data_IF_252994154932
#
_entry.id   IF_252994154932
#
_cell.length_a   1.000
_cell.length_b   1.000
_cell.length_c   1.000
_cell.angle_alpha   90.00
_cell.angle_beta   90.00
_cell.angle_gamma   90.00
#
_symmetry.space_group_name_H-M   'P 1'
#
loop_
_entity.id
_entity.type
_entity.pdbx_description
1 polymer ?
#
# COMPACT_ATOMS: atom_id res chain seq x y z
N UNK A 1 -2.31 -9.06 -11.91
CA UNK A 1 -2.01 -7.84 -11.91
C UNK A 1 -1.04 -8.34 -12.86
N UNK A 2 -0.55 -7.98 -14.29
CA UNK A 2 0.07 -8.43 -15.51
C UNK A 2 1.27 -7.56 -15.80
N UNK A 3 2.16 -7.03 -14.74
CA UNK A 3 3.77 -6.74 -15.21
C UNK A 3 3.91 -8.21 -16.45
N UNK A 4 4.15 -7.82 -17.88
CA UNK A 4 4.33 -8.44 -18.63
C UNK A 4 5.99 -8.47 -18.69
N UNK A 5 6.68 -7.98 -18.29
CA UNK A 5 8.19 -7.40 -18.09
C UNK A 5 8.50 -6.86 -16.98
N UNK A 6 9.33 -7.39 -16.18
CA UNK A 6 10.37 -6.78 -15.20
C UNK A 6 10.80 -5.18 -15.29
N UNK A 7 10.44 -4.84 -14.62
CA UNK A 7 12.19 -3.34 -14.26
C UNK A 7 12.46 -3.19 -12.33
N UNK A 8 13.78 -2.82 -12.79
CA UNK A 8 14.12 -2.65 -11.10
C UNK A 8 14.28 -1.42 -10.60
N UNK A 9 13.31 -0.61 -10.76
CA UNK A 9 13.05 1.01 -10.52
C UNK A 9 12.06 1.06 -9.15
N UNK A 10 12.28 1.77 -8.39
CA UNK A 10 11.87 2.76 -7.36
C UNK A 10 10.55 3.59 -7.85
N UNK A 11 9.45 4.13 -7.58
CA UNK A 11 8.70 5.00 -7.57
C UNK A 11 9.55 6.55 -8.23
N UNK A 12 8.22 6.76 -9.32
CA UNK A 12 8.93 8.43 -9.76
C UNK A 12 8.04 9.20 -9.40
N UNK A 13 8.38 10.27 -8.70
CA UNK A 13 8.05 11.42 -7.68
C UNK A 13 7.09 12.26 -9.24
N UNK A 14 6.18 13.27 -8.85
CA UNK A 14 5.95 14.28 -9.83
C UNK A 14 7.09 15.32 -9.16
N UNK A 15 7.04 15.98 -10.81
CA UNK A 15 8.29 17.15 -10.74
C UNK A 15 7.60 18.52 -10.58
N UNK A 16 8.00 18.92 -9.01
CA UNK A 16 7.46 20.11 -8.23
C UNK A 16 7.28 21.33 -9.26
N UNK A 17 8.28 21.50 -10.51
CA UNK A 17 8.55 22.74 -10.97
C UNK A 17 7.44 22.56 -12.19
N UNK A 18 6.71 21.68 -12.19
CA UNK A 18 5.59 21.69 -13.47
C UNK A 18 4.53 22.64 -12.95
N UNK A 19 4.68 23.77 -12.79
CA UNK A 19 3.75 25.06 -12.41
C UNK A 19 3.50 25.42 -13.51
N UNK A 20 2.24 26.50 -13.43
CA UNK A 20 1.58 27.43 -14.51
C UNK A 20 2.22 28.35 -14.37
N UNK A 21 3.40 29.10 -14.10
CA UNK A 21 4.13 30.16 -14.09
C UNK A 21 5.43 29.82 -15.03
N UNK A 22 5.47 28.60 -15.59
CA UNK A 22 6.76 27.78 -15.47
C UNK A 22 6.29 27.18 -17.26
N UNK A 23 5.32 26.60 -17.29
CA UNK A 23 4.59 26.08 -18.64
C UNK A 23 3.41 26.76 -19.30
N UNK A 24 2.81 27.42 -18.67
CA UNK A 24 1.72 28.24 -19.01
C UNK A 24 0.13 27.84 -18.88
N UNK A 25 -1.28 27.91 -19.38
CA UNK A 25 -2.39 27.00 -18.33
C UNK A 25 -2.01 25.74 -18.59
N UNK A 26 -2.61 25.09 -17.66
CA UNK A 26 -2.51 23.89 -16.97
C UNK A 26 -3.90 23.18 -16.91
N UNK A 27 -3.76 22.69 -17.75
CA UNK A 27 -5.77 21.59 -17.84
C UNK A 27 -4.98 20.39 -16.96
N UNK A 28 -5.90 19.85 -15.84
CA UNK A 28 -5.60 19.08 -15.09
C UNK A 28 -7.11 17.81 -15.58
N UNK A 29 -6.89 16.60 -16.21
CA UNK A 29 -8.18 15.90 -16.38
C UNK A 29 -7.52 14.10 -15.42
N UNK A 30 -8.38 13.62 -15.40
CA UNK A 30 -8.62 12.47 -14.32
C UNK A 30 -9.58 11.13 -14.86
N UNK A 31 -8.72 10.12 -15.14
CA UNK A 31 -10.03 8.61 -15.77
C UNK A 31 -9.11 7.69 -14.86
N UNK A 32 -10.03 6.78 -14.68
CA UNK A 32 -9.96 5.65 -13.88
C UNK A 32 -9.59 4.12 -15.40
N UNK A 33 -8.60 3.63 -15.66
CA UNK A 33 -8.10 3.34 -16.35
C UNK A 33 -7.75 1.21 -15.91
N UNK A 34 -8.17 0.16 -16.08
CA UNK A 34 -8.34 -1.08 -15.65
C UNK A 34 -8.28 -0.66 -14.38
N UNK A 35 -7.15 -0.67 -13.43
CA UNK A 35 -7.37 -0.76 -11.74
C UNK A 35 -6.41 0.39 -11.61
N UNK A 36 -5.95 1.61 -12.12
CA UNK A 36 -5.14 3.09 -11.91
C UNK A 36 -5.83 3.75 -12.59
N UNK A 37 -5.34 4.74 -11.44
CA UNK A 37 -5.95 5.95 -11.82
C UNK A 37 -4.74 7.31 -12.56
N UNK A 38 -5.24 8.01 -13.59
CA UNK A 38 -4.29 8.56 -14.41
C UNK A 38 -4.59 9.36 -14.08
N UNK A 39 -4.23 10.41 -13.72
CA UNK A 39 -4.16 12.10 -13.89
C UNK A 39 -3.07 12.52 -14.98
N UNK A 40 -3.79 13.49 -15.65
CA UNK A 40 -3.09 14.61 -16.85
C UNK A 40 -2.88 16.05 -16.31
N UNK A 41 -1.91 16.28 -16.47
CA UNK A 41 -1.70 17.85 -15.79
C UNK A 41 -1.17 18.07 -17.34
N UNK A 42 -2.22 19.08 -18.17
CA UNK A 42 -1.42 19.87 -19.60
C UNK A 42 -1.29 20.96 -19.86
N UNK A 43 -0.35 21.34 -20.23
CA UNK A 43 0.16 22.63 -20.76
C UNK A 43 -0.37 23.14 -21.72
N UNK A 44 -1.23 24.11 -21.78
CA UNK A 44 -2.36 23.80 -23.74
C UNK A 44 -1.86 24.14 -24.39
N UNK A 45 -0.41 25.71 -23.92
CA UNK A 45 0.37 26.05 -25.52
C UNK A 45 1.65 25.41 -25.95
N UNK A 46 2.14 24.75 -24.97
CA UNK A 46 4.05 24.62 -25.40
C UNK A 46 4.05 22.75 -25.32
N UNK A 47 3.01 22.02 -25.33
CA UNK A 47 3.08 20.71 -25.87
C UNK A 47 3.66 19.64 -24.81
N UNK A 48 3.99 20.14 -23.46
CA UNK A 48 4.51 19.80 -22.15
C UNK A 48 3.32 19.26 -21.27
N UNK A 49 3.28 18.11 -20.45
CA UNK A 49 2.52 17.47 -19.97
C UNK A 49 2.96 16.45 -18.93
N UNK A 50 2.37 16.47 -17.37
CA UNK A 50 2.86 15.90 -16.41
C UNK A 50 1.78 14.78 -16.29
N UNK A 51 2.11 13.77 -16.25
CA UNK A 51 0.99 12.56 -16.20
C UNK A 51 1.82 11.29 -14.75
N UNK A 52 0.36 11.27 -14.19
CA UNK A 52 0.46 10.76 -12.90
C UNK A 52 -0.31 9.14 -13.00
N UNK A 53 0.59 8.24 -12.69
CA UNK A 53 -0.43 6.88 -12.91
C UNK A 53 -0.34 6.55 -11.57
N UNK A 54 -1.06 5.67 -10.48
CA UNK A 54 -1.50 5.57 -9.71
C UNK A 54 -2.14 4.11 -9.31
N UNK A 55 -1.61 3.50 -8.78
CA UNK A 55 -1.43 1.59 -8.98
C UNK A 55 -1.17 0.69 -7.74
N UNK A 56 -2.59 -0.27 -7.23
CA UNK A 56 -2.70 -0.59 -6.08
C UNK A 56 -0.89 -0.75 -5.42
N UNK A 57 0.09 -1.17 -6.41
CA UNK A 57 1.39 -1.77 -6.38
C UNK A 57 2.43 -0.60 -6.32
N UNK A 58 1.87 0.57 -6.67
CA UNK A 58 2.98 2.13 -7.06
C UNK A 58 2.41 2.73 -7.68
N UNK A 59 2.98 3.88 -7.41
CA UNK A 59 2.50 5.59 -8.24
C UNK A 59 3.87 5.87 -8.65
N UNK A 60 3.64 6.12 -10.30
CA UNK A 60 4.87 6.63 -11.16
C UNK A 60 4.27 7.68 -11.55
N UNK A 61 4.91 8.93 -11.60
CA UNK A 61 5.09 9.96 -12.40
C UNK A 61 5.99 10.50 -13.76
N UNK A 62 5.75 10.92 -14.76
CA UNK A 62 6.98 11.11 -15.80
C UNK A 62 6.10 12.49 -16.46
N UNK A 63 6.85 13.00 -16.97
CA UNK A 63 6.85 14.36 -17.82
C UNK A 63 7.06 14.34 -19.29
N UNK A 64 6.17 14.46 -20.03
CA UNK A 64 6.29 14.39 -21.71
C UNK A 64 6.11 15.78 -22.26
N UNK A 65 6.76 15.32 -23.59
CA UNK A 65 6.24 16.79 -24.50
C UNK A 65 6.07 16.45 -25.53
N UNK A 66 4.93 16.56 -26.40
CA UNK A 66 4.62 16.24 -27.84
C UNK A 66 5.00 17.53 -28.68
N UNK A 67 5.49 16.90 -29.30
CA UNK A 67 5.66 18.17 -30.95
C UNK A 67 4.65 18.43 -31.83
N UNK A 68 4.22 19.44 -31.77
CA UNK A 68 3.22 19.97 -32.39
C UNK A 68 3.70 21.03 -34.07
N UNK A 69 3.29 19.96 -34.86
CA UNK A 69 3.47 20.98 -35.99
C UNK A 69 2.87 21.72 -36.30
N UNK A 70 2.86 22.99 -36.50
CA UNK A 70 1.76 24.35 -36.94
C UNK A 70 0.84 23.64 -37.80
N UNK A 71 -0.54 23.70 -38.11
CA UNK A 71 -1.28 23.86 -39.02
C UNK A 71 -0.82 24.47 -40.24
N UNK A 72 -0.91 23.87 -40.99
CA UNK A 72 -0.44 24.62 -42.65
C UNK A 72 -1.52 25.90 -42.42
N UNK A 73 -0.84 26.93 -43.24
CA UNK A 73 -2.10 28.63 -43.24
C UNK A 73 -3.02 28.45 -44.02
N UNK A 74 -3.94 27.67 -44.71
CA UNK A 74 -4.76 27.54 -45.30
C UNK A 74 -5.74 26.53 -44.50
N UNK A 75 -5.13 26.16 -43.37
CA UNK A 75 -5.94 25.67 -41.82
C UNK A 75 -6.30 26.36 -40.76
N UNK A 76 -5.03 27.21 -40.46
CA UNK A 76 -5.38 28.01 -39.54
C UNK A 76 -6.98 29.42 -39.94
N UNK A 77 -7.73 29.09 -39.27
CA UNK A 77 -9.18 30.01 -39.18
C UNK A 77 -8.66 31.68 -39.07
N UNK A 78 -8.39 32.42 -40.64
CA UNK A 78 -8.54 33.80 -40.05
C UNK A 78 -9.78 34.39 -39.16
N UNK A 79 -10.19 34.26 -38.66
CA UNK A 79 -11.08 34.73 -37.55
C UNK A 79 -10.33 35.38 -36.89
N UNK A 80 -10.39 36.79 -36.86
CA UNK A 80 -10.13 38.21 -35.66
C UNK A 80 -11.08 38.30 -35.02
N UNK A 81 -11.61 37.52 -34.09
CA UNK A 81 -12.55 38.23 -33.13
C UNK A 81 -12.53 39.40 -32.75
N UNK A 82 -13.70 39.82 -33.42
CA UNK A 82 -13.20 42.22 -33.20
C UNK A 82 -13.94 42.10 -31.54
N UNK A 83 -14.46 40.98 -31.12
CA UNK A 83 -14.83 41.23 -29.30
C UNK A 83 -13.75 40.66 -28.50
N UNK A 84 -12.71 40.22 -29.15
CA UNK A 84 -11.27 40.27 -27.83
C UNK A 84 -10.18 40.54 -28.76
N UNK A 85 -9.31 41.58 -27.47
CA UNK A 85 -8.47 42.18 -28.08
C UNK A 85 -6.98 41.32 -28.73
N UNK A 86 -7.07 41.42 -29.98
CA UNK A 86 -5.78 40.56 -30.97
C UNK A 86 -5.50 39.44 -30.48
N UNK A 87 -6.49 38.57 -29.78
CA UNK A 87 -6.40 36.93 -28.97
C UNK A 87 -6.05 35.85 -30.47
N UNK A 88 -5.37 35.46 -31.17
CA UNK A 88 -5.36 34.77 -32.25
C UNK A 88 -5.84 33.29 -31.55
N UNK A 89 -6.41 32.35 -31.93
CA UNK A 89 -6.75 31.27 -31.57
C UNK A 89 -6.15 29.91 -31.82
N UNK A 90 -5.13 30.36 -30.89
CA UNK A 90 -3.82 29.04 -30.61
C UNK A 90 -5.02 27.71 -30.23
N UNK A 91 -4.59 26.50 -30.95
CA UNK A 91 -4.99 25.14 -30.69
C UNK A 91 -4.76 24.60 -29.47
N UNK A 92 -5.66 24.84 -28.35
CA UNK A 92 -5.21 24.55 -27.27
C UNK A 92 -5.58 23.05 -27.12
N UNK A 93 -4.12 22.58 -26.55
CA UNK A 93 -3.97 21.18 -26.14
C UNK A 93 -4.64 20.51 -25.02
N UNK A 94 -5.59 19.84 -25.16
CA UNK A 94 -6.45 19.53 -23.90
C UNK A 94 -5.52 17.67 -23.48
N UNK A 95 -6.15 17.57 -21.97
CA UNK A 95 -4.89 16.06 -21.83
C UNK A 95 -5.76 14.99 -22.55
N UNK A 96 -7.20 15.04 -22.98
CA UNK A 96 -7.48 14.19 -23.53
C UNK A 96 -6.87 13.38 -24.64
N UNK A 97 -5.77 14.25 -25.02
CA UNK A 97 -5.58 13.98 -26.54
C UNK A 97 -4.25 12.52 -26.28
N UNK A 98 -3.59 12.90 -25.54
CA UNK A 98 -3.12 11.94 -24.43
C UNK A 98 -3.66 10.73 -24.03
N UNK A 99 -5.02 10.69 -23.83
CA UNK A 99 -5.54 9.32 -23.57
C UNK A 99 -5.56 8.60 -24.47
N UNK A 100 -6.37 9.67 -25.93
CA UNK A 100 -6.43 8.69 -26.62
C UNK A 100 -5.46 8.36 -27.67
N UNK A 101 -3.94 8.94 -27.57
CA UNK A 101 -3.33 8.04 -28.39
C UNK A 101 -2.62 6.57 -27.21
N UNK A 102 -2.93 7.10 -26.19
CA UNK A 102 -2.35 5.71 -25.54
C UNK A 102 -3.52 4.72 -25.57
N UNK A 103 -4.45 4.96 -25.58
CA UNK A 103 -5.19 3.80 -25.56
C UNK A 103 -5.80 3.26 -27.16
N UNK A 104 -5.37 4.19 -28.45
CA UNK A 104 -5.72 3.71 -29.77
C UNK A 104 -5.41 2.19 -30.15
N UNK A 105 -4.39 1.65 -29.87
CA UNK A 105 -3.76 0.64 -30.14
C UNK A 105 -4.22 -0.34 -28.95
N UNK A 106 -5.16 -0.56 -28.18
CA UNK A 106 -5.93 -1.32 -27.31
C UNK A 106 -7.29 -1.43 -27.50
N UNK A 107 -7.56 -3.08 -27.98
CA UNK A 107 -8.66 -3.52 -28.35
C UNK A 107 -9.97 -2.97 -27.45
N UNK A 108 -10.98 -2.37 -27.53
CA UNK A 108 -12.19 -1.82 -26.41
C UNK A 108 -12.83 -2.98 -25.79
N UNK A 109 -12.68 -4.34 -26.45
CA UNK A 109 -13.80 -5.44 -26.20
C UNK A 109 -14.29 -5.63 -24.73
N UNK A 110 -13.16 -5.37 -23.94
CA UNK A 110 -12.71 -5.67 -22.62
C UNK A 110 -13.32 -4.37 -21.44
N UNK A 111 -14.52 -4.20 -20.85
CA UNK A 111 -14.98 -3.66 -19.90
C UNK A 111 -14.12 -2.96 -19.02
N UNK A 112 -13.30 -3.55 -18.46
CA UNK A 112 -11.96 -2.97 -17.96
C UNK A 112 -11.13 -2.15 -18.57
N UNK A 113 -10.59 -2.33 -20.13
CA UNK A 113 -9.68 -1.65 -20.39
C UNK A 113 -10.18 -0.18 -20.67
N UNK A 114 -12.00 0.16 -20.89
CA UNK A 114 -12.23 1.58 -21.24
C UNK A 114 -12.37 2.02 -19.92
N UNK A 115 -11.13 3.82 -20.83
CA UNK A 115 -10.94 4.96 -19.81
C UNK A 115 -12.55 5.26 -19.47
N UNK A 116 -12.65 5.45 -17.52
CA UNK A 116 -13.68 6.12 -17.25
C UNK A 116 -13.18 7.47 -17.24
N UNK A 117 -13.73 8.82 -17.31
CA UNK A 117 -13.38 9.73 -16.71
C UNK A 117 -13.95 10.04 -15.19
N UNK A 118 -13.12 10.68 -14.54
CA UNK A 118 -13.46 11.33 -13.18
C UNK A 118 -13.90 12.85 -13.42
N UNK A 119 -15.00 13.10 -12.34
CA UNK A 119 -14.65 14.34 -12.33
C UNK A 119 -14.22 15.39 -11.27
N UNK A 120 -14.36 16.71 -11.89
CA UNK A 120 -13.40 17.87 -10.76
C UNK A 120 -13.82 17.85 -9.55
N UNK A 121 -14.15 17.08 -8.94
CA UNK A 121 -14.82 17.54 -7.90
C UNK A 121 -14.16 17.49 -6.66
N UNK A 122 -14.58 17.91 -5.15
CA UNK A 122 -13.92 18.01 -3.99
C UNK A 122 -13.59 16.29 -3.33
N UNK A 123 -14.66 15.49 -3.92
CA UNK A 123 -15.23 14.42 -3.51
C UNK A 123 -14.03 13.43 -3.87
N UNK A 124 -13.63 13.66 -5.10
CA UNK A 124 -12.38 12.77 -6.18
C UNK A 124 -11.33 13.38 -5.73
N UNK A 125 -11.26 14.91 -5.47
CA UNK A 125 -9.40 15.43 -5.29
C UNK A 125 -9.28 14.88 -3.55
N UNK A 126 -10.38 15.30 -2.82
CA UNK A 126 -10.13 14.20 -1.01
C UNK A 126 -9.67 12.48 -1.15
N UNK A 127 -10.59 12.14 -2.55
CA UNK A 127 -10.03 10.45 -2.05
C UNK A 127 -8.23 10.32 -2.99
N UNK A 128 -8.59 11.07 -3.86
CA UNK A 128 -6.99 11.13 -4.48
C UNK A 128 -5.88 11.21 -3.32
N UNK A 129 -6.18 12.55 -2.88
CA UNK A 129 -5.17 12.84 -1.60
C UNK A 129 -5.23 11.74 -0.69
N UNK A 130 -6.16 10.82 -0.29
CA UNK A 130 -6.43 9.89 0.79
C UNK A 130 -5.33 8.27 -0.01
N UNK A 131 -5.48 8.21 -1.01
CA UNK A 131 -5.19 7.18 -1.53
C UNK A 131 -3.32 7.41 -1.89
N UNK A 132 -3.36 8.99 -2.58
CA UNK A 132 -1.45 8.90 -2.32
C UNK A 132 -0.84 9.24 -0.88
N UNK A 133 -1.35 8.94 0.44
CA UNK A 133 -0.86 9.10 1.51
C UNK A 133 -1.22 7.73 1.98
N UNK A 134 -1.95 6.64 1.25
CA UNK A 134 -1.52 5.57 1.55
C UNK A 134 -0.36 4.71 0.78
N UNK A 135 0.79 4.09 2.02
CA UNK A 135 1.86 3.92 1.50
C UNK A 135 1.83 2.64 0.09
N UNK A 136 2.59 2.47 -0.54
CA UNK A 136 3.15 1.13 -1.82
C UNK A 136 3.81 0.23 -1.17
N UNK A 137 4.28 0.17 0.27
CA UNK A 137 4.92 -0.84 0.59
C UNK A 137 4.42 -1.05 1.95
N UNK A 138 4.41 -2.09 2.54
CA UNK A 138 3.43 -2.75 3.59
C UNK A 138 4.37 -2.77 4.86
N UNK A 139 4.28 -1.72 5.84
CA UNK A 139 5.18 -0.93 6.91
C UNK A 139 4.26 -1.15 8.33
N UNK A 140 5.41 -2.10 8.67
CA UNK A 140 5.83 -2.28 9.89
C UNK A 140 6.72 -1.83 10.93
N UNK A 141 6.33 -1.69 12.32
CA UNK A 141 7.24 -1.09 13.53
C UNK A 141 7.32 -2.30 14.72
N UNK A 142 8.61 -2.65 14.85
CA UNK A 142 9.69 -3.21 15.87
C UNK A 142 10.22 -2.68 16.85
N UNK A 143 10.10 -2.74 18.29
CA UNK A 143 10.41 -2.08 19.02
C UNK A 143 12.00 -2.64 19.27
N UNK A 144 13.28 -2.20 19.93
CA UNK A 144 14.27 -2.62 20.23
C UNK A 144 14.84 -2.42 21.08
N UNK A 145 15.00 -3.19 22.52
CA UNK A 145 15.02 -3.02 23.26
C UNK A 145 16.48 -3.57 24.49
N UNK A 146 17.51 -2.51 25.17
CA UNK A 146 18.82 -3.50 25.54
C UNK A 146 18.45 -3.72 27.36
N UNK A 147 18.67 -4.90 27.17
CA UNK A 147 18.77 -5.15 28.80
C UNK A 147 20.24 -5.29 28.99
N UNK A 148 20.59 -4.38 30.22
CA UNK A 148 21.67 -4.43 30.55
C UNK A 148 22.15 -5.22 31.46
N UNK A 149 23.40 -5.11 32.24
CA UNK A 149 23.62 -6.52 33.51
C UNK A 149 22.98 -6.23 34.44
N UNK A 150 22.75 -7.35 34.81
CA UNK A 150 21.43 -7.38 36.37
C UNK A 150 20.23 -6.72 36.21
N UNK A 151 20.02 -5.91 34.91
CA UNK A 151 18.53 -4.99 35.26
C UNK A 151 17.43 -6.05 35.16
N UNK A 152 16.29 -5.77 35.86
CA UNK A 152 15.23 -6.28 36.03
C UNK A 152 14.13 -5.37 36.00
N UNK A 153 13.97 -4.25 36.15
CA UNK A 153 13.16 -3.00 36.44
C UNK A 153 13.28 -2.33 34.86
N UNK A 154 12.17 -1.74 34.50
CA UNK A 154 11.31 -1.49 33.06
C UNK A 154 12.11 -0.49 32.96
N UNK A 155 11.78 0.73 34.29
CA UNK A 155 12.36 1.87 34.19
C UNK A 155 13.76 2.14 33.80
N UNK A 156 14.38 1.20 34.99
CA UNK A 156 16.10 0.74 34.88
C UNK A 156 16.20 0.64 33.09
N UNK A 157 15.76 -0.53 32.29
CA UNK A 157 15.77 -0.91 30.99
C UNK A 157 15.85 0.40 29.88
N UNK A 158 14.27 1.13 30.45
CA UNK A 158 14.37 1.89 29.31
C UNK A 158 15.35 3.36 29.72
N UNK A 159 15.78 3.54 30.37
CA UNK A 159 16.99 4.76 31.18
C UNK A 159 18.14 4.27 30.28
N UNK A 160 18.33 3.38 29.68
CA UNK A 160 19.67 3.56 28.98
C UNK A 160 20.01 4.08 27.52
N UNK A 161 20.36 4.91 27.62
CA UNK A 161 21.11 5.43 26.39
C UNK A 161 22.20 4.90 25.40
N UNK A 162 22.29 3.82 25.44
CA UNK A 162 23.57 3.12 24.92
C UNK A 162 23.51 1.33 25.26
N UNK A 163 24.55 0.49 24.55
CA UNK A 163 24.59 -0.93 24.96
C UNK A 163 25.90 -1.50 24.78
N UNK A 164 26.40 -3.04 24.31
CA UNK A 164 27.45 -3.41 24.90
C UNK A 164 27.59 -3.03 22.66
N UNK A 165 29.17 -3.76 22.37
CA UNK A 165 29.70 -3.69 21.37
C UNK A 165 28.74 -4.46 20.50
N UNK A 166 28.38 -5.29 21.12
CA UNK A 166 27.88 -6.34 19.90
C UNK A 166 26.36 -6.13 19.57
N UNK A 167 25.77 -5.44 20.80
CA UNK A 167 24.58 -4.87 20.29
C UNK A 167 24.57 -3.66 19.29
N UNK A 168 25.67 -2.97 19.13
CA UNK A 168 25.75 -1.84 18.17
C UNK A 168 26.09 -2.02 16.66
N UNK A 169 26.72 -3.84 16.73
CA UNK A 169 27.29 -4.23 15.53
C UNK A 169 25.81 -4.96 15.17
N UNK A 170 25.06 -5.18 16.28
CA UNK A 170 23.74 -5.86 15.83
C UNK A 170 22.88 -4.44 14.99
N UNK A 171 22.68 -3.60 15.74
CA UNK A 171 21.76 -2.39 15.22
C UNK A 171 22.70 -2.32 13.54
N UNK A 172 24.03 -2.24 13.66
CA UNK A 172 24.06 -1.50 12.18
C UNK A 172 24.10 -2.32 11.35
N UNK A 173 23.84 -3.73 11.27
CA UNK A 173 23.35 -4.70 10.91
C UNK A 173 22.02 -5.02 10.39
N UNK A 174 21.46 -4.27 11.54
CA UNK A 174 19.80 -4.66 11.53
C UNK A 174 18.86 -3.83 10.55
N UNK A 175 19.51 -2.69 10.25
CA UNK A 175 19.13 -1.71 9.44
C UNK A 175 19.77 -0.56 8.75
N UNK A 176 19.39 0.27 8.43
CA UNK A 176 19.91 1.69 7.59
C UNK A 176 19.61 2.87 9.33
N UNK A 177 21.27 3.22 9.49
CA UNK A 177 20.37 5.05 10.39
C UNK A 177 20.21 6.13 9.27
N UNK A 178 18.99 5.97 10.46
CA UNK A 178 18.04 7.13 8.92
C UNK A 178 17.76 8.23 9.85
N UNK A 179 17.99 9.73 9.28
CA UNK A 179 17.42 10.67 10.14
C UNK A 179 16.07 10.63 10.10
N UNK A 180 15.34 11.18 11.38
CA UNK A 180 13.78 11.55 11.36
C UNK A 180 13.02 12.78 10.99
N UNK A 181 14.14 14.00 11.61
CA UNK A 181 13.69 15.14 11.45
C UNK A 181 13.55 15.48 9.97
N UNK A 182 12.73 15.78 9.38
CA UNK A 182 12.16 16.12 8.02
C UNK A 182 12.32 15.02 7.01
N UNK A 183 12.07 13.48 7.17
CA UNK A 183 11.53 12.35 6.52
C UNK A 183 10.52 12.44 5.75
N UNK A 184 10.75 11.84 4.56
CA UNK A 184 9.99 11.77 3.86
C UNK A 184 9.00 10.56 3.90
N UNK A 185 9.16 9.54 4.18
CA UNK A 185 8.67 8.40 4.75
C UNK A 185 7.50 8.37 5.76
N UNK A 186 7.04 6.76 5.90
CA UNK A 186 6.13 6.61 7.18
C UNK A 186 6.70 6.08 8.57
N UNK A 187 7.18 7.50 9.45
CA UNK A 187 8.05 7.33 10.59
C UNK A 187 7.48 6.56 11.70
N UNK A 188 5.83 5.64 11.18
CA UNK A 188 5.52 4.70 12.14
C UNK A 188 4.86 5.20 13.49
N UNK A 189 5.08 6.31 13.79
CA UNK A 189 4.96 7.04 15.54
C UNK A 189 5.60 7.90 15.83
N UNK A 190 7.28 7.79 15.67
CA UNK A 190 8.20 8.60 15.73
C UNK A 190 8.32 10.27 14.90
N UNK A 191 8.93 11.18 15.69
CA UNK A 191 8.21 12.75 15.58
C UNK A 191 9.31 13.12 14.04
N UNK A 192 9.25 14.06 13.48
CA UNK A 192 9.53 14.28 12.28
C UNK A 192 9.76 15.92 12.32
N UNK A 193 9.69 16.72 13.27
CA UNK A 193 9.57 17.95 13.53
C UNK A 193 10.57 18.35 14.44
N UNK A 194 10.34 17.89 15.81
CA UNK A 194 11.23 18.56 16.78
C UNK A 194 12.44 17.95 17.37
N UNK A 195 12.32 16.41 17.10
CA UNK A 195 13.63 15.17 17.47
C UNK A 195 13.54 14.88 18.97
N UNK A 196 11.93 15.07 19.27
CA UNK A 196 11.63 14.43 20.47
C UNK A 196 11.42 13.18 20.46
N UNK A 197 11.60 12.21 19.84
CA UNK A 197 11.65 10.86 20.14
C UNK A 197 13.38 10.26 19.36
N UNK A 198 14.01 11.05 19.57
CA UNK A 198 15.54 11.27 18.92
C UNK A 198 15.90 11.51 17.34
N UNK A 199 17.02 11.89 16.94
CA UNK A 199 17.15 12.23 15.91
C UNK A 199 17.35 11.28 15.05
N UNK A 200 17.43 10.11 15.02
CA UNK A 200 17.62 8.89 13.98
C UNK A 200 17.44 7.47 14.72
N UNK A 201 16.75 6.93 13.98
CA UNK A 201 16.39 5.44 13.94
C UNK A 201 16.82 4.93 12.84
N UNK A 202 16.37 3.35 13.34
CA UNK A 202 17.28 2.19 12.30
C UNK A 202 15.93 2.16 11.27
N UNK A 203 16.07 1.79 9.98
CA UNK A 203 15.09 1.71 9.11
C UNK A 203 15.58 0.61 8.30
N UNK A 204 14.80 -0.42 7.88
CA UNK A 204 14.68 -1.70 6.63
C UNK A 204 14.13 -1.53 5.50
N UNK A 205 14.09 -1.99 4.20
CA UNK A 205 13.26 -2.01 3.44
C UNK A 205 13.76 -2.71 2.50
N UNK A 206 12.72 -3.65 1.93
CA UNK A 206 12.69 -4.70 0.85
C UNK A 206 11.31 -3.87 0.08
N UNK A 207 11.52 -4.25 -1.59
CA UNK A 207 10.29 -3.98 -2.69
C UNK A 207 9.08 -3.92 -1.93
N UNK A 208 8.48 -5.12 -0.97
CA UNK A 208 7.16 -5.18 -0.53
C UNK A 208 6.80 -4.32 0.85
N UNK A 209 8.19 -3.93 1.64
CA UNK A 209 7.59 -4.35 3.20
C UNK A 209 8.72 -3.23 3.45
N UNK A 210 8.70 -2.42 4.30
CA UNK A 210 9.00 -1.53 5.10
C UNK A 210 9.02 -1.70 6.67
N UNK A 211 10.74 -1.60 7.49
CA UNK A 211 10.34 -1.93 9.25
C UNK A 211 11.03 -0.64 9.78
N UNK A 212 9.88 -0.08 10.36
CA UNK A 212 10.74 1.21 11.31
C UNK A 212 11.00 0.29 13.05
N UNK A 213 12.55 0.44 12.93
CA UNK A 213 12.57 0.09 14.50
C UNK A 213 11.83 1.20 15.68
N UNK A 214 11.25 0.58 16.73
CA UNK A 214 12.04 1.71 17.37
C UNK A 214 12.83 1.56 18.29
N UNK A 215 14.15 2.07 18.36
CA UNK A 215 14.83 1.35 19.26
C UNK A 215 15.29 2.66 20.34
N UNK A 216 15.43 2.09 21.84
CA UNK A 216 15.01 2.23 22.83
C UNK A 216 16.27 3.24 23.54
N UNK A 217 17.37 3.23 22.91
CA UNK A 217 18.43 3.84 23.21
C UNK A 217 18.90 4.88 22.13
N UNK A 218 18.36 4.83 21.03
CA UNK A 218 18.03 5.99 20.23
C UNK A 218 17.20 7.01 20.77
N UNK A 219 15.96 6.76 21.27
CA UNK A 219 15.25 7.94 22.27
C UNK A 219 15.84 8.21 23.69
N UNK A 220 15.56 9.80 23.37
CA UNK A 220 15.99 10.78 24.24
C UNK A 220 16.13 10.20 25.70
N UNK A 221 16.84 10.03 27.15
CA UNK A 221 16.68 9.34 28.02
C UNK A 221 16.21 11.23 29.05
N UNK A 222 14.93 11.80 29.91
CA UNK A 222 15.13 12.35 30.61
C UNK A 222 14.23 12.28 31.52
N UNK A 223 15.42 11.81 33.05
CA UNK A 223 14.66 11.39 34.42
C UNK A 223 14.20 12.58 34.71
N UNK A 224 14.72 13.93 34.78
CA UNK A 224 13.52 14.64 35.22
C UNK A 224 12.50 14.85 35.22
N UNK A 225 12.24 15.00 34.22
CA UNK A 225 11.12 15.25 33.13
C UNK A 225 9.88 14.17 33.09
N UNK A 226 10.70 12.53 32.76
CA UNK A 226 10.17 11.78 32.50
C UNK A 226 10.60 10.54 33.23
N UNK A 227 10.39 11.09 34.17
CA UNK A 227 11.43 9.44 35.25
C UNK A 227 10.57 7.89 35.36
N UNK A 228 9.83 7.61 34.22
CA UNK A 228 9.26 6.61 33.75
C UNK A 228 9.51 6.22 32.35
N UNK A 229 10.25 7.05 32.09
CA UNK A 229 10.56 6.65 30.64
C UNK A 229 9.37 6.47 29.72
N UNK A 230 8.18 7.30 29.65
CA UNK A 230 6.87 7.38 29.42
C UNK A 230 7.01 7.47 27.68
N UNK A 231 7.66 8.57 27.26
CA UNK A 231 8.21 8.27 26.43
C UNK A 231 8.60 7.36 25.00
N UNK A 232 9.54 6.82 25.42
CA UNK A 232 9.88 5.54 25.22
C UNK A 232 8.54 3.91 25.29
N UNK A 233 8.52 4.02 26.19
CA UNK A 233 6.96 3.15 26.96
C UNK A 233 5.63 3.60 25.90
N UNK A 234 5.28 4.56 24.95
CA UNK A 234 4.27 4.84 24.31
C UNK A 234 4.70 4.09 23.11
N UNK A 235 5.73 4.26 22.54
CA UNK A 235 6.06 3.15 21.46
C UNK A 235 5.93 1.64 21.67
N UNK A 236 6.96 1.45 22.16
CA UNK A 236 7.48 -0.07 22.32
C UNK A 236 6.30 -0.91 22.96
N UNK A 237 5.34 -0.38 23.78
CA UNK A 237 4.47 -0.99 24.44
C UNK A 237 3.27 -0.56 23.92
N UNK A 238 3.03 0.18 22.64
CA UNK A 238 2.04 -0.31 21.36
C UNK A 238 2.39 -1.23 20.00
N UNK A 239 3.59 -1.72 20.08
CA UNK A 239 4.37 -2.41 19.16
C UNK A 239 3.67 -3.74 19.67
N UNK A 240 3.68 -4.49 18.30
CA UNK A 240 3.04 -5.92 18.78
C UNK A 240 4.26 -6.98 18.59
N UNK A 241 5.23 -6.61 18.24
CA UNK A 241 6.95 -7.39 18.32
C UNK A 241 7.88 -6.48 18.90
N UNK A 242 8.41 -6.96 19.95
CA UNK A 242 9.22 -6.10 20.35
C UNK A 242 10.75 -7.53 20.29
N UNK A 243 11.66 -6.63 19.67
CA UNK A 243 13.44 -7.17 19.75
C UNK A 243 14.14 -7.15 21.32
N UNK A 244 14.40 -8.36 21.95
CA UNK A 244 15.11 -7.98 23.71
C UNK A 244 16.41 -8.33 23.31
N UNK A 245 17.17 -7.62 23.30
CA UNK A 245 18.75 -7.60 23.34
C UNK A 245 19.47 -7.87 24.92
N UNK A 246 19.41 -9.52 25.26
CA UNK A 246 19.26 -9.56 27.05
C UNK A 246 20.64 -9.92 27.49
N UNK A 247 21.44 -8.79 27.92
CA UNK A 247 23.30 -8.72 28.46
C UNK A 247 23.13 -8.60 30.15
N UNK A 248 21.86 -9.01 30.61
CA UNK A 248 21.35 -9.17 31.98
C UNK A 248 22.47 -10.18 32.80
N UNK A 249 22.07 -11.35 31.85
CA UNK A 249 22.81 -12.18 32.66
C UNK A 249 21.68 -13.44 33.05
N UNK A 250 20.39 -12.95 33.21
CA UNK A 250 18.87 -13.36 33.71
C UNK A 250 17.99 -13.65 32.87
N UNK A 251 17.34 -14.71 33.01
CA UNK A 251 16.12 -15.10 32.26
C UNK A 251 15.48 -14.10 32.33
N UNK A 252 14.80 -13.30 30.64
CA UNK A 252 13.98 -12.54 30.29
C UNK A 252 12.52 -12.63 30.73
N UNK A 253 11.67 -11.82 31.51
CA UNK A 253 10.04 -12.75 31.84
C UNK A 253 9.17 -11.59 30.41
N UNK A 254 8.09 -12.10 30.13
CA UNK A 254 7.40 -11.75 29.43
C UNK A 254 6.50 -10.90 30.00
N UNK A 255 6.44 -10.62 31.32
CA UNK A 255 6.07 -9.28 31.84
C UNK A 255 6.83 -8.01 32.50
N UNK A 256 8.04 -8.34 32.42
CA UNK A 256 8.68 -6.93 32.19
C UNK A 256 8.58 -5.64 31.45
N UNK A 257 7.59 -5.89 30.21
CA UNK A 257 7.30 -4.83 29.68
C UNK A 257 5.49 -4.83 29.63
N UNK A 258 4.74 -4.34 30.89
CA UNK A 258 3.54 -4.89 30.82
C UNK A 258 2.77 -3.99 29.45
N UNK A 259 2.54 -4.34 28.61
CA UNK A 259 1.51 -3.32 27.33
C UNK A 259 0.30 -4.68 26.31
N UNK A 260 -0.75 -4.00 26.56
CA UNK A 260 -1.89 -5.09 25.99
C UNK A 260 -1.52 -5.59 24.18
N UNK A 261 -0.53 -4.58 23.63
CA UNK A 261 -0.10 -4.44 22.15
C UNK A 261 0.91 -5.84 22.27
N UNK A 262 1.85 -5.74 23.29
CA UNK A 262 3.04 -6.66 23.31
C UNK A 262 2.76 -7.91 23.22
N UNK A 263 2.37 -8.78 22.00
CA UNK A 263 2.16 -9.81 21.75
C UNK A 263 3.44 -11.00 21.08
N UNK A 264 4.53 -10.25 21.22
CA UNK A 264 5.94 -11.16 21.07
C UNK A 264 6.87 -10.28 21.37
N UNK A 265 8.05 -11.42 22.06
CA UNK A 265 9.18 -10.96 22.16
C UNK A 265 10.21 -11.89 21.93
N UNK A 266 11.38 -11.05 20.73
CA UNK A 266 12.41 -12.14 20.20
C UNK A 266 13.94 -11.49 21.52
N UNK A 267 13.86 -12.70 21.75
CA UNK A 267 14.67 -12.62 22.90
C UNK A 267 16.15 -13.27 22.23
N UNK A 268 17.50 -12.47 22.75
CA UNK A 268 18.41 -12.55 22.06
C UNK A 268 19.54 -12.57 23.77
N UNK A 269 20.06 -13.91 23.32
CA UNK A 269 20.61 -13.76 25.03
C UNK A 269 22.11 -14.22 24.74
N UNK A 270 23.05 -13.64 24.93
CA UNK A 270 24.76 -14.50 24.56
C UNK A 270 24.89 -15.95 25.30
N UNK A 271 25.44 -16.79 24.40
CA UNK A 271 25.15 -18.42 24.64
C UNK A 271 26.13 -18.73 25.37
N UNK A 272 27.05 -18.28 25.31
CA UNK A 272 27.86 -18.04 26.55
C UNK A 272 28.92 -16.74 27.18
N UNK A 273 28.32 -16.62 28.62
CA UNK A 273 29.38 -15.66 29.43
C UNK A 273 30.92 -15.34 29.04
N UNK A 274 31.28 -14.78 28.09
CA UNK A 274 32.54 -14.87 28.44
C UNK A 274 33.54 -14.56 29.70
N UNK A 275 33.84 -15.27 30.08
CA UNK A 275 34.54 -15.41 31.43
C UNK A 275 35.57 -14.44 31.10
N UNK A 276 36.01 -13.79 32.50
CA UNK A 276 37.27 -13.27 32.58
C UNK A 276 38.64 -13.40 31.90
N UNK A 277 39.01 -14.94 32.04
CA UNK A 277 39.40 -15.20 31.12
C UNK A 277 39.65 -15.58 29.63
N UNK A 278 38.37 -15.93 29.07
CA UNK A 278 38.13 -16.16 27.70
C UNK A 278 37.97 -14.54 27.06
N UNK A 279 37.83 -13.46 27.72
CA UNK A 279 38.01 -12.02 27.31
C UNK A 279 39.17 -11.82 27.10
N UNK A 280 40.37 -12.35 27.99
CA UNK A 280 41.31 -12.23 27.56
C UNK A 280 42.34 -13.20 26.16
N UNK A 281 41.81 -14.40 26.55
CA UNK A 281 42.18 -15.38 25.33
C UNK A 281 41.56 -15.49 23.85
N UNK A 282 40.40 -14.39 24.11
CA UNK A 282 39.40 -14.06 23.00
C UNK A 282 40.41 -13.51 21.43
N UNK A 283 41.23 -14.21 21.09
CA UNK A 283 41.90 -14.40 19.52
C UNK A 283 40.97 -13.22 18.67
N UNK A 284 41.45 -12.50 18.22
CA UNK A 284 40.86 -11.70 16.89
C UNK A 284 38.94 -12.27 16.01
N UNK A 285 39.41 -13.77 16.28
CA UNK A 285 38.72 -14.77 15.26
C UNK A 285 37.30 -15.52 15.89
N UNK A 286 37.34 -15.31 17.19
CA UNK A 286 35.77 -16.29 17.97
C UNK A 286 34.88 -15.51 17.57
N UNK A 287 33.74 -15.91 16.64
CA UNK A 287 32.78 -14.80 16.40
C UNK A 287 31.82 -15.10 17.53
N UNK A 288 30.91 -14.32 18.33
CA UNK A 288 30.10 -14.62 19.51
C UNK A 288 28.53 -15.19 19.09
N UNK A 289 28.65 -15.96 19.34
CA UNK A 289 27.06 -16.87 19.55
C UNK A 289 26.08 -16.03 20.42
N UNK A 290 25.00 -16.35 19.46
CA UNK A 290 23.26 -15.88 20.70
C UNK A 290 22.37 -16.53 20.22
N UNK A 291 21.77 -17.04 21.83
CA UNK A 291 20.41 -17.61 21.95
C UNK A 291 19.38 -16.67 21.49
N UNK A 292 18.87 -17.30 20.50
CA UNK A 292 17.21 -16.81 19.91
C UNK A 292 16.30 -17.38 20.27
N UNK A 293 15.21 -16.96 21.28
CA UNK A 293 14.41 -17.51 21.33
C UNK A 293 12.74 -16.74 21.21
N UNK A 294 12.09 -17.08 20.73
CA UNK A 294 10.25 -16.71 20.19
C UNK A 294 9.93 -16.31 21.79
N UNK A 295 9.26 -15.48 22.66
CA UNK A 295 8.08 -15.53 23.54
C UNK A 295 7.30 -15.06 23.07
N UNK A 296 6.05 -15.44 23.53
CA UNK A 296 4.22 -15.17 23.29
C UNK A 296 3.49 -14.98 23.55
N UNK A 297 2.75 -14.18 23.86
CA UNK A 297 1.71 -13.90 24.67
C UNK A 297 0.50 -15.30 24.89
N UNK A 298 -0.02 -16.09 25.80
CA UNK A 298 -0.68 -17.02 25.78
C UNK A 298 -2.00 -16.58 24.88
N UNK A 299 -2.19 -17.71 24.22
CA UNK A 299 -3.36 -18.05 23.19
C UNK A 299 -2.58 -17.69 21.70
N UNK A 300 -1.54 -17.03 21.71
CA UNK A 300 -1.09 -16.82 20.26
C UNK A 300 -0.59 -17.79 19.78
N UNK A 301 -0.45 -17.92 18.27
CA UNK A 301 -0.10 -18.93 17.56
C UNK A 301 1.23 -19.34 17.93
N UNK A 302 2.13 -20.20 17.76
CA UNK A 302 3.41 -20.88 17.38
C UNK A 302 3.80 -20.48 15.83
N UNK A 303 4.35 -19.17 15.83
CA UNK A 303 4.22 -18.64 14.30
C UNK A 303 5.71 -18.80 13.44
N UNK A 304 6.41 -19.86 14.29
CA UNK A 304 8.18 -19.39 13.95
C UNK A 304 8.86 -21.36 14.28
N UNK A 305 9.61 -21.71 13.20
CA UNK A 305 10.46 -22.75 13.89
C UNK A 305 11.47 -22.12 14.83
N UNK A 306 11.22 -20.93 15.02
CA UNK A 306 12.10 -20.55 16.45
C UNK A 306 11.17 -20.04 18.18
N UNK A 307 10.25 -20.70 17.90
CA UNK A 307 9.74 -21.48 19.07
C UNK A 307 10.59 -22.51 19.92
N UNK A 308 11.55 -23.13 19.37
CA UNK A 308 12.38 -23.85 19.72
C UNK A 308 13.95 -22.78 19.84
N UNK A 309 14.38 -22.41 20.88
CA UNK A 309 15.63 -22.11 20.95
C UNK A 309 16.75 -22.08 20.25
N UNK A 310 17.36 -21.57 19.46
CA UNK A 310 18.43 -21.25 18.49
C UNK A 310 19.65 -20.78 18.63
N UNK A 311 20.68 -21.31 18.13
CA UNK A 311 22.08 -21.03 18.40
C UNK A 311 22.78 -20.37 16.99
N UNK A 312 22.53 -18.86 17.37
CA UNK A 312 23.00 -18.62 15.85
C UNK A 312 24.25 -16.92 16.10
N UNK A 313 25.19 -17.37 15.33
CA UNK A 313 26.43 -16.03 14.86
C UNK A 313 25.89 -14.74 14.82
N UNK A 314 26.81 -13.64 15.44
CA UNK A 314 26.52 -12.26 15.58
C UNK A 314 26.39 -12.16 13.76
N UNK A 315 27.04 -12.33 13.13
CA UNK A 315 26.92 -12.06 11.70
C UNK A 315 25.72 -12.30 11.04
N UNK A 316 25.18 -13.67 11.31
CA UNK A 316 24.03 -14.36 10.91
C UNK A 316 22.83 -13.81 11.71
N UNK A 317 22.77 -13.14 13.26
CA UNK A 317 21.50 -12.87 14.13
C UNK A 317 20.83 -11.52 13.38
N UNK A 318 21.11 -10.40 12.80
CA UNK A 318 20.47 -9.61 12.61
C UNK A 318 19.49 -10.02 10.93
N UNK A 319 20.08 -10.53 10.15
CA UNK A 319 18.73 -11.38 8.97
C UNK A 319 18.11 -12.43 9.88
N UNK A 320 18.15 -13.15 10.46
CA UNK A 320 17.00 -13.92 11.48
C UNK A 320 16.34 -13.35 12.12
N UNK A 321 16.56 -11.86 12.50
CA UNK A 321 15.72 -11.60 13.71
C UNK A 321 14.96 -10.79 13.11
N UNK A 322 14.93 -9.75 11.82
CA UNK A 322 14.83 -9.26 10.80
C UNK A 322 13.45 -10.24 10.57
N UNK A 323 13.95 -11.31 9.45
CA UNK A 323 12.88 -12.67 9.12
C UNK A 323 11.35 -12.82 10.50
N UNK A 324 12.06 -12.96 11.73
CA UNK A 324 11.36 -13.34 12.95
C UNK A 324 10.66 -12.12 13.26
N UNK A 325 10.86 -10.67 12.92
CA UNK A 325 10.00 -9.83 13.67
C UNK A 325 9.15 -9.50 12.60
N UNK A 326 9.92 -9.78 11.06
CA UNK A 326 8.46 -9.17 10.08
C UNK A 326 7.09 -10.22 9.87
N UNK A 327 8.09 -11.58 10.00
CA UNK A 327 6.97 -12.62 10.48
C UNK A 327 5.91 -12.55 11.43
N UNK A 328 6.37 -12.12 12.76
CA UNK A 328 5.77 -12.17 13.81
C UNK A 328 4.93 -10.86 13.97
N UNK A 329 5.60 -9.74 13.41
CA UNK A 329 4.31 -8.48 13.15
C UNK A 329 3.01 -9.36 11.83
N UNK A 330 3.25 -9.30 10.86
CA UNK A 330 2.54 -9.98 9.73
C UNK A 330 1.03 -10.74 10.76
N UNK A 331 1.85 -11.87 11.50
CA UNK A 331 0.73 -12.11 12.18
C UNK A 331 -0.40 -11.68 13.54
N UNK A 332 0.56 -10.75 13.88
CA UNK A 332 0.35 -9.69 14.92
C UNK A 332 -0.94 -9.48 14.24
N UNK A 333 -0.64 -8.76 13.42
CA UNK A 333 -1.89 -7.75 12.66
C UNK A 333 -2.76 -8.61 12.30
N UNK A 334 -3.03 -9.74 11.94
CA UNK A 334 -4.19 -10.50 11.78
C UNK A 334 -4.53 -10.83 13.12
N UNK A 335 -4.02 -11.15 14.12
CA UNK A 335 -4.26 -11.60 15.30
C UNK A 335 -5.09 -10.74 16.42
N UNK A 336 -4.57 -9.39 16.09
CA UNK A 336 -5.46 -7.67 15.89
C UNK A 336 -6.64 -8.07 15.71
N UNK A 337 -6.57 -8.34 14.61
CA UNK A 337 -8.27 -7.86 14.24
C UNK A 337 -8.76 -9.43 13.95
N UNK A 338 -8.48 -10.38 14.68
CA UNK A 338 -9.49 -11.73 14.90
C UNK A 338 -10.99 -11.30 14.77
N UNK A 339 -11.55 -10.50 15.85
CA UNK A 339 -13.00 -10.33 16.02
C UNK A 339 -13.22 -9.33 15.00
N UNK A 340 -12.58 -8.30 14.68
CA UNK A 340 -12.96 -8.01 13.11
C UNK A 340 -12.97 -8.02 11.89
N UNK A 341 -12.19 -9.09 11.47
CA UNK A 341 -12.75 -10.19 10.04
C UNK A 341 -10.69 -9.66 9.38
N UNK A 342 -10.91 -9.29 8.59
CA UNK A 342 -9.62 -9.65 7.37
C UNK A 342 -8.56 -8.35 7.63
N UNK A 343 -7.18 -9.13 8.12
CA UNK A 343 -6.75 -7.80 7.78
C UNK A 343 -6.17 -7.35 6.34
N UNK A 344 -5.91 -5.97 6.37
CA UNK A 344 -5.98 -4.95 5.20
C UNK A 344 -4.80 -4.89 4.83
N UNK A 345 -3.45 -5.55 3.79
CA UNK A 345 -2.43 -5.01 3.33
C UNK A 345 -2.66 -3.48 2.26
N UNK A 346 -1.59 -2.61 2.68
CA UNK A 346 -1.94 -1.16 1.81
C UNK A 346 -2.06 -1.80 0.45
N UNK A 347 -1.71 -2.77 -0.61
CA UNK A 347 -2.05 -2.99 -1.72
C UNK A 347 -3.39 -3.14 -1.94
N UNK A 348 -4.12 -4.01 -0.84
CA UNK A 348 -5.47 -4.40 -0.60
C UNK A 348 -6.25 -3.09 -0.51
N UNK A 349 -6.00 -2.30 0.40
CA UNK A 349 -6.65 -0.92 0.51
C UNK A 349 -6.61 -0.12 -0.63
N UNK A 350 -5.67 0.30 -1.31
CA UNK A 350 -5.76 1.16 -2.41
C UNK A 350 -5.98 0.44 -3.48
N UNK A 351 -6.11 -1.60 -3.91
CA UNK A 351 -6.83 -1.89 -5.01
C UNK A 351 -8.79 -1.61 -4.50
N UNK A 352 -9.10 -1.61 -3.00
CA UNK A 352 -10.31 -1.49 -2.87
C UNK A 352 -10.68 -0.17 -3.14
N UNK A 353 -9.87 0.85 -2.65
CA UNK A 353 -10.15 2.64 -2.57
C UNK A 353 -10.50 2.82 -4.81
N UNK A 354 -9.64 2.01 -5.37
CA UNK A 354 -10.03 2.27 -6.98
C UNK A 354 -11.43 1.49 -7.37
N UNK A 355 -11.70 0.28 -6.82
CA UNK A 355 -12.29 -0.06 -6.95
C UNK A 355 -13.82 0.28 -6.38
N UNK A 356 -14.07 1.11 -5.19
CA UNK A 356 -15.11 1.97 -4.80
C UNK A 356 -15.05 3.33 -5.71
N UNK A 357 -14.20 3.87 -6.09
CA UNK A 357 -14.26 4.98 -7.37
C UNK A 357 -14.82 4.62 -8.84
N UNK A 358 -14.78 3.20 -8.89
CA UNK A 358 -14.63 2.69 -10.20
C UNK A 358 -16.34 2.22 -10.01
N UNK A 359 -16.93 1.98 -8.99
CA UNK A 359 -18.17 1.22 -8.60
C UNK A 359 -19.43 2.67 -8.68
N UNK A 360 -18.66 3.90 -8.07
CA UNK A 360 -19.23 5.18 -8.01
C UNK A 360 -19.57 5.80 -9.12
N UNK A 361 -18.43 5.61 -10.22
CA UNK A 361 -18.43 6.05 -11.78
C UNK A 361 -18.50 5.51 -12.83
N UNK A 362 -18.41 4.28 -12.98
CA UNK A 362 -18.92 3.35 -13.63
C UNK A 362 -20.36 3.94 -14.22
N UNK A 363 -20.50 3.70 -15.66
CA UNK A 363 -21.93 3.79 -16.56
C UNK A 363 -23.50 3.13 -16.24
N UNK A 364 -24.20 2.73 -14.79
CA UNK A 364 -24.73 1.79 -15.13
C UNK A 364 -25.67 1.92 -16.13
N UNK A 365 -26.20 0.24 -16.28
CA UNK A 365 -26.96 0.13 -17.12
C UNK A 365 -28.72 0.26 -16.70
N UNK A 366 -28.77 0.94 -16.59
CA UNK A 366 -30.07 1.22 -15.93
C UNK A 366 -30.83 2.07 -16.75
N UNK A 367 -31.38 1.48 -17.82
CA UNK A 367 -31.86 1.94 -18.84
C UNK A 367 -32.47 1.19 -19.50
N UNK A 368 -33.43 0.22 -18.85
CA UNK A 368 -34.96 -0.56 -18.86
C UNK A 368 -35.87 0.14 -18.31
N UNK A 369 -36.47 0.78 -19.12
CA UNK A 369 -37.74 1.44 -18.48
C UNK A 369 -38.85 0.20 -18.23
N UNK A 370 -39.39 0.07 -17.21
CA UNK A 370 -40.25 -0.82 -16.95
C UNK A 370 -41.71 -0.08 -17.22
N UNK A 371 -42.83 -0.21 -17.66
CA UNK A 371 -43.86 0.38 -18.31
C UNK A 371 -44.63 0.58 -16.65
N UNK A 372 -45.24 1.86 -16.56
CA UNK A 372 -45.38 1.78 -15.35
C UNK A 372 -47.13 1.48 -15.42
N UNK A 373 -47.69 1.04 -14.15
CA UNK A 373 -49.23 0.99 -13.77
C UNK A 373 -49.94 1.86 -13.86
N UNK A 374 -50.75 1.86 -14.26
CA UNK A 374 -52.06 3.06 -13.75
C UNK A 374 -53.16 2.78 -12.75
N UNK A 375 -53.51 3.20 -11.83
CA UNK A 375 -54.48 3.12 -11.13
C UNK A 375 -54.00 4.34 -10.11
N UNK A 376 -54.92 5.01 -9.20
CA UNK A 376 -56.50 5.42 -9.68
C UNK A 376 -56.98 6.94 -8.73
N UNK A 377 -57.56 7.34 -8.61
CA UNK A 377 -57.84 8.69 -8.19
C UNK A 377 -59.45 8.64 -6.95
N UNK A 378 -59.46 8.78 -5.79
CA UNK A 378 -60.32 9.29 -4.92
C UNK A 378 -59.86 10.37 -3.37
N UNK A 379 -59.69 11.22 -3.52
CA UNK A 379 -61.17 12.15 -2.92
C UNK A 379 -61.20 12.18 -1.52
N UNK A 380 -60.85 13.65 -0.82
CA UNK A 380 -61.76 13.75 0.20
C UNK A 380 -60.15 13.84 1.26
N UNK A 381 -59.71 14.80 2.05
CA UNK A 381 -60.50 16.10 2.41
C UNK A 381 -59.78 16.72 3.78
N UNK A 382 -59.84 18.10 4.05
CA UNK A 382 -58.97 18.42 4.98
C UNK A 382 -59.86 19.59 6.03
N UNK A 383 -59.16 20.38 6.96
CA UNK A 383 -58.67 19.95 7.80
C UNK A 383 -59.23 20.38 9.14
N UNK A 384 -59.12 21.13 10.24
CA UNK A 384 -57.46 21.31 11.04
C UNK A 384 -57.28 21.61 12.39
N UNK A 385 -56.22 21.79 13.17
CA UNK A 385 -55.76 22.60 14.28
C UNK A 385 -55.91 22.19 15.55
N UNK A 386 -54.70 22.38 16.47
CA UNK A 386 -54.79 22.68 17.81
C UNK A 386 -53.66 21.76 18.51
N UNK A 387 -52.81 22.10 19.63
CA UNK A 387 -52.35 23.30 19.97
C UNK A 387 -51.32 22.95 21.62
N UNK A 388 -50.43 23.31 21.76
CA UNK A 388 -49.81 23.98 23.13
C UNK A 388 -48.81 22.97 23.97
N UNK A 389 -47.59 23.24 24.17
CA UNK A 389 -46.77 22.76 25.55
C UNK A 389 -47.05 23.39 26.61
N UNK A 390 -46.82 22.58 27.95
CA UNK A 390 -45.29 23.03 28.62
C UNK A 390 -45.30 21.38 29.58
N UNK A 391 -43.34 21.94 29.52
CA UNK A 391 -42.53 22.07 30.83
C UNK A 391 -42.33 21.22 31.83
N UNK A 392 -41.64 20.36 32.23
CA UNK A 392 -40.78 19.39 33.31
C UNK A 392 -40.97 19.71 34.67
N UNK A 393 -40.34 18.94 35.33
CA UNK A 393 -38.90 18.68 35.65
C UNK A 393 -38.40 17.21 35.96
N UNK A 394 -36.85 16.83 36.16
CA UNK A 394 -35.78 16.48 36.61
C UNK A 394 -36.55 14.90 37.51
N UNK A 395 -35.56 13.78 37.02
CA UNK A 395 -35.42 12.89 38.06
C UNK A 395 -34.44 11.74 37.27
N UNK A 396 -33.55 10.96 38.49
CA UNK A 396 -32.60 9.92 37.35
C UNK A 396 -32.58 8.96 37.69
N UNK A 397 -32.46 7.90 36.39
CA UNK A 397 -31.42 6.68 36.61
C UNK A 397 -31.83 5.53 35.72
N UNK A 398 -30.45 4.97 35.17
CA UNK A 398 -30.21 3.92 34.71
C UNK A 398 -30.22 3.56 32.82
N UNK A 399 -29.49 2.88 32.59
CA UNK A 399 -29.74 2.02 31.41
C UNK A 399 -28.96 2.08 30.06
N UNK A 400 -28.20 1.91 29.51
CA UNK A 400 -27.55 1.23 28.40
C UNK A 400 -27.93 1.70 26.68
N UNK A 401 -27.46 1.80 25.93
CA UNK A 401 -27.02 1.82 24.57
C UNK A 401 -28.46 1.18 23.74
N UNK A 402 -28.33 1.74 22.92
CA UNK A 402 -27.31 0.79 21.40
C UNK A 402 -26.79 1.64 19.99
N UNK A 403 -25.80 1.31 19.61
CA UNK A 403 -25.33 1.33 18.27
C UNK A 403 -26.20 0.73 17.15
N UNK A 404 -25.87 1.57 15.70
CA UNK A 404 -26.69 1.36 15.19
C UNK A 404 -26.11 -0.11 14.01
N UNK A 405 -26.61 -1.38 13.44
CA UNK A 405 -27.13 -2.31 12.93
C UNK A 405 -27.37 -2.16 11.54
N UNK A 406 -27.04 -2.13 10.65
CA UNK A 406 -27.69 -2.48 9.27
C UNK A 406 -27.20 -3.91 9.12
N UNK A 407 -28.38 -5.05 8.24
CA UNK A 407 -28.85 -6.25 8.82
C UNK A 407 -29.09 -6.67 7.25
N UNK A 408 -27.90 -6.76 6.72
CA UNK A 408 -27.39 -7.98 5.16
C UNK A 408 -27.93 -8.82 5.79
N UNK A 409 -29.43 -9.93 4.92
CA UNK A 409 -29.77 -10.73 5.09
C UNK A 409 -29.76 -12.07 3.79
N UNK A 410 -28.45 -12.63 4.56
CA UNK A 410 -28.11 -14.15 3.50
C UNK A 410 -29.39 -15.45 3.47
N UNK A 411 -29.73 -15.40 1.97
CA UNK A 411 -30.03 -16.70 1.62
C UNK A 411 -29.58 -16.98 -0.01
N UNK A 412 -29.12 -17.46 -0.52
CA UNK A 412 -29.16 -18.95 -0.10
C UNK A 412 -28.05 -19.82 -1.25
N UNK A 413 -27.34 -20.58 -0.68
CA UNK A 413 -26.82 -22.17 -1.25
C UNK A 413 -25.11 -21.62 -2.14
N UNK A 414 -24.67 -22.66 -2.29
CA UNK A 414 -24.67 -24.58 -1.75
C UNK A 414 -22.94 -23.98 -1.29
N UNK A 415 -22.74 -25.45 -0.38
CA UNK A 415 -21.59 -25.47 0.26
C UNK A 415 -21.10 -26.61 -0.95
N UNK A 416 -19.23 -26.76 -1.06
CA UNK A 416 -18.80 -27.93 -1.16
C UNK A 416 -17.76 -27.73 -0.50
N UNK A 417 -16.80 -28.62 0.34
CA UNK A 417 -16.06 -29.04 0.52
C UNK A 417 -15.37 -30.25 0.14
N UNK A 418 -13.77 -30.19 0.36
CA UNK A 418 -12.61 -31.25 1.23
C UNK A 418 -12.41 -31.94 -0.38
N UNK A 419 -10.95 -31.74 -0.68
CA UNK A 419 -9.88 -33.10 -0.95
C UNK A 419 -9.19 -32.83 -0.74
N UNK A 420 -7.95 -33.40 0.07
CA UNK A 420 -6.36 -33.16 0.02
C UNK A 420 -6.05 -34.23 -0.36
N UNK A 421 -4.88 -34.33 -1.61
CA UNK A 421 -4.57 -35.70 -1.90
C UNK A 421 -2.89 -35.61 -2.12
N UNK A 422 -1.95 -36.21 -1.26
CA UNK A 422 -0.39 -36.15 -1.55
C UNK A 422 0.03 -37.44 -2.20
N UNK A 423 1.27 -36.72 -3.30
CA UNK A 423 2.03 -38.25 -3.90
C UNK A 423 2.34 -39.48 -3.49
N UNK A 424 2.45 -40.16 -4.62
CA UNK A 424 3.46 -41.05 -4.82
C UNK A 424 4.04 -41.06 -5.97
N UNK A 425 5.00 -41.99 -6.16
CA UNK A 425 6.45 -42.26 -6.73
C UNK A 425 6.80 -43.13 -8.01
N UNK A 426 7.55 -43.39 -8.67
CA UNK A 426 7.96 -43.65 -9.47
C UNK A 426 7.27 -43.93 -10.81
N UNK A 427 8.14 -44.44 -12.10
CA UNK A 427 9.43 -44.36 -12.69
C UNK A 427 9.54 -43.86 -14.05
N UNK A 428 10.71 -43.56 -14.30
CA UNK A 428 11.95 -44.12 -15.46
C UNK A 428 10.88 -44.46 -17.14
N UNK A 429 10.96 -43.11 -18.05
CA UNK A 429 12.31 -43.84 -19.12
C UNK A 429 12.05 -42.60 -20.18
N UNK A 430 13.74 -42.27 -20.46
CA UNK A 430 14.38 -41.12 -21.14
C UNK A 430 14.02 -41.26 -22.43
N UNK A 431 13.79 -40.05 -23.06
CA UNK A 431 14.88 -40.23 -24.49
C UNK A 431 14.67 -38.03 -24.66
N UNK A 432 15.76 -37.84 -25.44
CA UNK A 432 16.38 -36.53 -25.52
C UNK A 432 17.04 -36.49 -26.98
N UNK A 433 16.08 -35.11 -27.30
CA UNK A 433 17.12 -34.50 -28.47
C UNK A 433 16.26 -33.40 -29.79
N UNK A 434 16.21 -32.02 -29.15
CA UNK A 434 17.12 -30.90 -29.68
C UNK A 434 17.26 -31.33 -31.96
N UNK A 435 16.25 -29.97 -32.48
CA UNK A 435 16.87 -29.57 -33.76
C UNK A 435 16.36 -29.66 -34.83
N UNK A 436 15.94 -28.58 -35.31
CA UNK A 436 15.96 -28.55 -36.96
C UNK A 436 15.81 -29.22 -38.44
N UNK A 437 14.37 -28.41 -39.02
CA UNK A 437 14.78 -27.86 -40.62
C UNK A 437 15.58 -28.40 -41.59
N UNK A 438 14.60 -29.27 -42.43
CA UNK A 438 14.97 -29.00 -43.56
C UNK A 438 13.92 -29.49 -44.80
N UNK A 439 13.93 -28.97 -45.96
CA UNK A 439 13.01 -28.83 -47.22
C UNK A 439 12.97 -29.88 -48.12
N UNK A 440 11.57 -30.46 -48.63
CA UNK A 440 11.68 -30.83 -50.06
C UNK A 440 10.35 -30.42 -50.56
N UNK A 441 10.43 -30.00 -51.81
CA UNK A 441 8.97 -29.77 -52.83
C UNK A 441 8.34 -31.30 -53.28
N UNK A 442 7.01 -31.28 -53.83
CA UNK A 442 6.68 -32.05 -54.49
C UNK A 442 5.10 -31.37 -54.90
N UNK A 443 4.58 -30.94 -56.03
CA UNK A 443 3.41 -30.46 -56.56
C UNK A 443 2.57 -31.75 -56.78
N UNK A 444 1.38 -31.63 -56.77
CA UNK A 444 0.07 -31.71 -57.22
C UNK A 444 -0.87 -31.57 -57.36
N UNK A 445 -1.68 -31.37 -58.55
CA UNK A 445 -3.34 -30.84 -58.45
C UNK A 445 -4.49 -31.57 -58.67
N UNK A 446 -5.44 -30.77 -58.70
CA UNK A 446 -6.95 -30.93 -59.01
C UNK A 446 -7.86 -31.39 -57.89
N UNK A 447 -9.15 -31.08 -57.44
CA UNK A 447 -10.22 -30.36 -57.97
C UNK A 447 -11.13 -29.94 -56.94
N UNK A 448 -11.64 -28.57 -57.44
CA UNK A 448 -12.56 -28.18 -56.79
C UNK A 448 -14.51 -28.67 -56.50
N UNK A 449 -15.23 -27.85 -55.69
CA UNK A 449 -15.72 -26.98 -56.36
C UNK A 449 -16.31 -25.61 -55.23
N UNK A 450 -16.82 -24.40 -55.97
CA UNK A 450 -17.07 -23.41 -55.53
C UNK A 450 -18.51 -23.56 -54.85
N UNK A 451 -18.66 -22.42 -54.09
CA UNK A 451 -19.88 -21.82 -54.15
C UNK A 451 -19.99 -20.03 -53.81
N UNK A 452 -20.46 -19.03 -54.18
CA UNK A 452 -20.04 -17.68 -54.03
C UNK A 452 -20.99 -17.43 -53.19
N UNK A 453 -20.57 -16.18 -52.45
CA UNK A 453 -21.52 -14.78 -52.22
C UNK A 453 -20.25 -13.69 -51.80
N UNK A 454 -20.52 -12.65 -52.99
CA UNK A 454 -19.95 -11.11 -52.84
C UNK A 454 -20.92 -9.81 -52.25
N UNK A 455 -20.43 -8.48 -51.91
CA UNK A 455 -20.42 -7.95 -51.50
C UNK A 455 -21.51 -7.41 -50.59
N UNK A 456 -21.50 -6.57 -49.41
CA UNK A 456 -21.19 -5.47 -49.63
C UNK A 456 -20.26 -3.99 -49.20
N UNK A 457 -19.50 -3.58 -49.47
CA UNK A 457 -19.18 -1.86 -48.96
C UNK A 457 -20.74 -1.20 -48.93
N UNK A 458 -19.85 -0.13 -48.79
CA UNK A 458 -20.47 1.54 -49.01
C UNK A 458 -21.99 1.34 -47.33
N UNK A 459 -21.74 1.72 -46.70
CA UNK A 459 -22.45 3.50 -46.38
C UNK A 459 -21.94 4.22 -44.87
N UNK A 460 -20.83 4.80 -45.32
CA UNK A 460 -20.59 6.30 -44.22
C UNK A 460 -21.23 7.44 -44.28
N UNK A 461 -21.83 8.30 -44.19
CA UNK A 461 -22.63 9.40 -44.49
C UNK A 461 -21.55 10.40 -43.60
N UNK A 462 -21.20 11.34 -44.78
CA UNK A 462 -20.07 12.28 -43.91
C UNK A 462 -20.88 13.79 -44.07
N UNK A 463 -21.73 13.99 -44.13
CA UNK A 463 -22.77 15.01 -44.40
C UNK A 463 -23.03 15.81 -43.63
N UNK A 464 -22.72 15.95 -42.18
CA UNK A 464 -23.09 16.25 -40.75
C UNK A 464 -21.69 16.97 -40.46
N UNK A 465 -20.67 17.19 -41.01
CA UNK A 465 -19.94 18.12 -40.37
C UNK A 465 -19.99 19.11 -41.46
N UNK A 466 -20.60 20.08 -41.69
CA UNK A 466 -20.31 21.56 -42.60
C UNK A 466 -21.31 22.56 -41.22
#
# INVERSE_FOLDING_TARGET
MQRYTYADVEESSQDPLFTSDRFGEIIKKRWLVGYSIVTVNQATTTGWAQIVKRQPSGTSAFTIRETFDPPPPHQTPNYVDISREGQVSTNTILPSHIMVQLMSSIPQGHDLARPIPLPEDDAVERAIRVFDRSSTVDGHKVGVIYIGEGQTDEVEILGNVSGSSDYMEFLNNLGTLTKLKGATFNTHGLDREFDSDGQYTFCWRDRVTEIVFHVTTQMPTNLEHDPRCTMKKRHIGNDFVNIVFNDSGLPFRFDTFPGDFNFVHIVITPASRASFIAARDASKHSQPFYRVQVLSKPGFPEISPASEMKIVSLKALPGLIRLLALNASVFSHVWANREGGEHVSSWRSRLRAIKRLREKYTPSKSGQITPSASQNSSLGGAPPLHQQQPLLPQGEISSSRPASTVRDSFTSLRRTSVATFFTSTSEQTSHRSSMLSSSTTTNDTEIGPFHAQDSHADTVDFSKWA
#
